data_IF_134414852667
#
_entry.id   IF_134414852667
#
_cell.length_a   1.000
_cell.length_b   1.000
_cell.length_c   1.000
_cell.angle_alpha   90.00
_cell.angle_beta   90.00
_cell.angle_gamma   90.00
#
_symmetry.space_group_name_H-M   'P 1'
#
loop_
_entity.id
_entity.type
_entity.pdbx_description
1 polymer ?
#
# COMPACT_ATOMS: atom_id res chain seq x y z
N UNK A 1 -17.67 66.71 17.86
CA UNK A 1 -18.15 65.09 18.18
C UNK A 1 -17.76 64.53 16.82
N UNK A 2 -16.48 63.93 17.33
CA UNK A 2 -16.09 63.04 15.88
C UNK A 2 -15.84 61.35 16.23
N UNK A 3 -16.79 60.83 15.86
CA UNK A 3 -16.92 59.14 16.16
C UNK A 3 -16.47 58.26 15.52
N UNK A 4 -15.80 57.31 15.65
CA UNK A 4 -14.73 56.92 15.33
C UNK A 4 -15.23 55.13 14.89
N UNK A 5 -15.45 54.98 13.93
CA UNK A 5 -16.15 53.50 13.98
C UNK A 5 -14.98 52.59 13.35
N UNK A 6 -14.92 51.92 14.19
CA UNK A 6 -13.41 50.79 14.35
C UNK A 6 -14.35 49.92 13.06
N UNK A 7 -14.15 50.03 12.19
CA UNK A 7 -14.09 48.22 11.36
C UNK A 7 -13.11 46.92 11.46
N UNK A 8 -14.08 45.85 12.37
CA UNK A 8 -13.59 45.02 12.49
C UNK A 8 -13.45 43.77 11.36
N UNK A 9 -12.47 43.42 10.63
CA UNK A 9 -12.42 42.07 9.34
C UNK A 9 -12.28 41.60 10.46
N UNK A 10 -13.56 40.26 10.16
CA UNK A 10 -12.86 38.91 10.19
C UNK A 10 -12.76 38.25 9.20
N UNK A 11 -11.40 37.76 9.37
CA UNK A 11 -10.86 36.82 8.37
C UNK A 11 -11.33 35.59 8.14
N UNK A 12 -12.29 35.08 7.77
CA UNK A 12 -12.37 33.85 7.42
C UNK A 12 -11.54 32.54 6.43
N UNK A 13 -10.57 31.88 7.18
CA UNK A 13 -9.31 31.28 7.04
C UNK A 13 -10.52 30.08 6.42
N UNK A 14 -10.66 30.16 4.74
CA UNK A 14 -11.22 28.86 3.77
C UNK A 14 -9.82 28.35 3.63
N UNK A 15 -9.96 26.77 3.65
CA UNK A 15 -9.46 25.58 3.36
C UNK A 15 -9.65 25.08 2.08
N UNK A 16 -9.08 25.58 1.15
CA UNK A 16 -8.80 25.40 0.20
C UNK A 16 -9.20 23.41 0.08
N UNK A 17 -10.54 23.27 -1.58
CA UNK A 17 -11.54 22.48 -1.88
C UNK A 17 -10.29 21.52 -2.61
N UNK A 18 -10.54 19.80 -1.87
CA UNK A 18 -9.88 18.75 -2.41
C UNK A 18 -9.91 18.91 -4.11
N UNK A 19 -8.42 19.22 -4.57
CA UNK A 19 -8.55 19.05 -6.21
C UNK A 19 -8.69 18.23 -6.71
N UNK A 20 -10.31 17.72 -7.76
CA UNK A 20 -10.56 16.36 -8.04
C UNK A 20 -9.77 16.28 -9.33
N UNK A 21 -8.94 15.00 -9.67
CA UNK A 21 -8.03 15.20 -10.90
C UNK A 21 -8.19 13.07 -11.27
N UNK A 22 -9.83 13.51 -11.04
CA UNK A 22 -9.93 12.06 -11.65
C UNK A 22 -11.44 12.42 -13.02
N UNK A 23 -11.27 11.49 -13.82
CA UNK A 23 -12.28 12.12 -15.43
C UNK A 23 -13.13 10.48 -14.69
N UNK A 24 -12.88 9.76 -14.18
CA UNK A 24 -13.65 8.89 -13.85
C UNK A 24 -14.85 8.91 -12.74
N UNK A 25 -15.73 8.65 -12.82
CA UNK A 25 -16.93 8.56 -11.90
C UNK A 25 -17.13 7.55 -10.85
N UNK A 26 -16.57 6.57 -10.89
CA UNK A 26 -17.07 5.04 -9.90
C UNK A 26 -15.77 4.26 -10.26
N UNK A 27 -15.01 3.39 -9.61
CA UNK A 27 -14.47 2.33 -10.06
C UNK A 27 -15.07 0.73 -9.83
N UNK A 28 -16.50 0.90 -10.34
CA UNK A 28 -16.68 -0.37 -10.55
C UNK A 28 -17.05 -1.19 -9.44
N UNK A 29 -16.07 -1.07 -8.41
CA UNK A 29 -16.68 -1.95 -7.18
C UNK A 29 -17.03 -1.20 -6.10
N UNK A 30 -17.64 -2.63 -5.83
CA UNK A 30 -18.71 -2.07 -4.47
C UNK A 30 -17.82 -1.72 -2.92
N UNK A 31 -18.23 -0.79 -2.18
CA UNK A 31 -17.39 -0.09 -1.55
C UNK A 31 -16.41 0.23 -1.40
N UNK A 32 -15.74 0.34 -2.29
CA UNK A 32 -14.23 1.18 -3.44
C UNK A 32 -14.84 2.56 -4.01
N UNK A 33 -14.63 3.56 -2.70
CA UNK A 33 -14.66 4.71 -3.44
C UNK A 33 -13.73 5.75 -4.05
N UNK A 34 -13.75 6.19 -5.24
CA UNK A 34 -12.59 7.15 -6.02
C UNK A 34 -12.04 8.07 -5.53
N UNK A 35 -10.72 7.83 -5.34
CA UNK A 35 -9.52 9.04 -4.97
C UNK A 35 -9.00 9.62 -5.66
N UNK A 36 -9.49 11.05 -5.27
CA UNK A 36 -9.47 12.39 -6.03
C UNK A 36 -7.70 12.72 -6.83
N UNK A 37 -6.82 11.95 -5.90
CA UNK A 37 -5.62 11.88 -6.45
C UNK A 37 -4.77 11.04 -5.95
N UNK A 38 -4.85 9.90 -6.39
CA UNK A 38 -4.38 8.97 -6.00
C UNK A 38 -2.79 8.48 -6.46
N UNK A 39 -2.10 9.02 -7.31
CA UNK A 39 -0.89 8.95 -7.64
C UNK A 39 0.17 9.10 -6.24
N UNK A 40 0.16 10.64 -5.67
CA UNK A 40 1.08 11.21 -4.69
C UNK A 40 0.85 10.23 -3.49
N UNK A 41 -0.50 9.40 -3.10
CA UNK A 41 -0.81 8.92 -2.41
C UNK A 41 -0.14 7.19 -1.92
N UNK A 42 -0.12 6.97 -2.80
CA UNK A 42 0.51 6.21 -3.50
C UNK A 42 2.52 5.72 -3.46
N UNK A 43 2.86 7.00 -3.66
CA UNK A 43 4.38 7.50 -3.58
C UNK A 43 4.94 7.50 -2.23
N UNK A 44 3.57 8.21 -1.51
CA UNK A 44 3.64 8.80 -0.20
C UNK A 44 3.82 7.07 0.95
N UNK A 45 2.63 6.36 0.81
CA UNK A 45 2.52 4.86 1.65
C UNK A 45 3.61 4.42 0.88
N UNK A 46 4.43 4.07 -0.16
CA UNK A 46 5.31 3.43 -0.33
C UNK A 46 6.68 3.44 0.10
N UNK A 47 7.14 4.87 -0.09
CA UNK A 47 7.56 5.44 0.76
C UNK A 47 7.66 5.13 2.29
N UNK A 48 6.88 5.41 2.97
CA UNK A 48 6.68 4.76 3.95
C UNK A 48 6.55 4.11 4.54
N UNK A 49 6.34 2.64 3.42
CA UNK A 49 6.54 1.53 3.75
C UNK A 49 8.45 0.78 3.75
N UNK A 50 8.84 1.17 2.85
CA UNK A 50 9.97 1.04 2.86
C UNK A 50 11.47 1.72 4.31
N UNK A 51 10.81 2.81 4.47
CA UNK A 51 11.06 3.47 6.21
C UNK A 51 10.98 2.74 6.83
N UNK A 52 9.31 1.95 7.12
CA UNK A 52 9.03 0.76 8.33
C UNK A 52 10.30 -0.48 8.11
N UNK A 53 10.11 -0.83 6.83
CA UNK A 53 11.02 -2.02 6.45
C UNK A 53 12.47 -2.26 6.93
N UNK A 54 12.85 -1.32 7.03
CA UNK A 54 14.47 -1.04 7.64
C UNK A 54 14.61 -1.03 9.05
N UNK A 55 13.74 -0.75 9.70
CA UNK A 55 13.65 -1.38 11.13
C UNK A 55 13.38 -3.13 10.88
N UNK A 56 13.48 -4.18 10.51
CA UNK A 56 13.64 -5.40 10.09
C UNK A 56 14.84 -5.64 9.72
N UNK A 57 15.69 -6.91 10.49
CA UNK A 57 16.76 -7.26 10.04
C UNK A 57 17.04 -7.63 8.56
N UNK A 58 18.26 -6.99 7.86
CA UNK A 58 18.57 -7.29 6.31
C UNK A 58 18.57 -8.96 5.99
N UNK A 59 18.48 -10.20 6.78
CA UNK A 59 18.69 -11.10 6.61
C UNK A 59 16.91 -12.12 6.60
N UNK A 60 16.00 -10.84 7.02
CA UNK A 60 14.68 -11.48 6.82
C UNK A 60 14.30 -11.80 5.69
N UNK A 61 13.76 -12.90 4.74
CA UNK A 61 13.31 -12.95 3.75
C UNK A 61 12.08 -12.08 3.25
N UNK A 62 11.42 -12.07 4.20
CA UNK A 62 10.26 -10.85 3.99
C UNK A 62 10.41 -9.62 3.51
N UNK A 63 11.80 -9.03 4.28
CA UNK A 63 11.82 -7.72 4.27
C UNK A 63 12.73 -7.47 2.96
N UNK A 64 13.31 -8.66 2.21
CA UNK A 64 14.15 -8.41 1.01
C UNK A 64 13.22 -8.54 -0.12
N UNK A 65 12.44 -9.23 0.06
CA UNK A 65 10.83 -9.20 -0.62
C UNK A 65 10.25 -8.19 -0.85
N UNK A 66 9.60 -7.33 0.29
CA UNK A 66 8.84 -6.83 0.31
C UNK A 66 9.61 -5.43 0.00
N UNK A 67 10.72 -4.63 0.09
CA UNK A 67 11.16 -3.90 -0.40
C UNK A 67 11.68 -3.87 -1.69
N UNK A 68 11.77 -5.16 -2.30
CA UNK A 68 12.26 -5.18 -4.07
C UNK A 68 10.71 -5.22 -4.43
N UNK A 69 9.47 -5.13 -4.11
CA UNK A 69 8.04 -5.16 -4.66
C UNK A 69 7.91 -3.99 -4.98
N UNK A 70 8.44 -3.46 -3.39
CA UNK A 70 7.52 -2.20 -2.97
C UNK A 70 8.36 -0.89 -3.78
N UNK A 71 9.81 -0.93 -3.95
CA UNK A 71 10.99 -0.41 -4.87
C UNK A 71 10.28 -0.67 -6.40
N UNK A 72 10.12 -2.01 -6.76
CA UNK A 72 9.69 -2.03 -8.29
C UNK A 72 8.47 -1.03 -8.71
N UNK A 73 7.43 -1.03 -7.60
CA UNK A 73 6.10 -0.26 -7.43
C UNK A 73 6.15 1.37 -7.73
N UNK A 74 7.02 1.76 -6.47
CA UNK A 74 7.85 3.19 -6.61
C UNK A 74 8.07 3.46 -7.64
N UNK A 75 8.88 2.44 -8.15
CA UNK A 75 9.72 3.35 -9.76
C UNK A 75 8.48 3.58 -10.90
N UNK A 76 7.83 3.02 -10.74
CA UNK A 76 6.67 2.88 -11.81
C UNK A 76 5.64 3.79 -11.67
N UNK A 77 5.22 4.35 -10.31
CA UNK A 77 4.44 5.10 -9.90
C UNK A 77 5.41 6.62 -10.20
N UNK A 78 6.76 6.65 -9.65
CA UNK A 78 7.26 7.87 -10.03
C UNK A 78 7.94 8.22 -11.27
N UNK A 79 7.96 7.28 -12.40
CA UNK A 79 8.16 7.06 -13.90
C UNK A 79 6.49 8.18 -14.45
N UNK A 80 5.19 7.63 -14.00
CA UNK A 80 4.37 8.34 -14.61
C UNK A 80 3.78 9.42 -13.82
N UNK A 81 4.15 9.88 -12.92
CA UNK A 81 4.18 11.28 -12.31
C UNK A 81 4.87 12.43 -12.59
N UNK A 82 4.02 13.25 -12.99
CA UNK A 82 4.96 14.69 -14.24
C UNK A 82 3.97 15.51 -14.40
N UNK A 83 4.39 16.59 -14.25
CA UNK A 83 3.93 17.77 -13.69
C UNK A 83 2.72 18.34 -14.25
N UNK A 84 2.42 17.71 -15.55
CA UNK A 84 1.11 17.28 -16.27
C UNK A 84 0.02 16.62 -15.51
N UNK A 85 -0.06 15.78 -15.09
CA UNK A 85 -0.42 14.44 -14.47
C UNK A 85 -1.17 15.35 -13.39
N UNK A 86 0.20 15.51 -12.65
CA UNK A 86 -0.48 16.82 -11.05
C UNK A 86 -1.47 18.08 -11.39
N UNK A 87 -1.78 18.83 -12.73
CA UNK A 87 -2.09 19.39 -13.04
C UNK A 87 -3.92 19.18 -14.09
N UNK A 88 -3.77 18.67 -14.27
CA UNK A 88 -4.91 17.94 -15.67
C UNK A 88 -5.69 16.72 -15.55
N UNK A 89 -6.49 16.83 -15.34
CA UNK A 89 -7.45 15.16 -15.05
C UNK A 89 -7.52 14.22 -16.21
N UNK A 90 -7.07 14.40 -17.37
CA UNK A 90 -7.33 13.75 -18.63
C UNK A 90 -5.79 12.65 -18.74
N UNK A 91 -4.67 14.05 -18.31
CA UNK A 91 -3.44 13.31 -17.82
C UNK A 91 -3.09 12.70 -16.91
N UNK A 92 -3.32 13.00 -15.70
CA UNK A 92 -3.77 11.84 -14.04
C UNK A 92 -4.19 10.64 -14.86
N UNK A 93 -5.67 10.48 -15.46
CA UNK A 93 -6.06 9.43 -15.53
C UNK A 93 -5.44 8.58 -16.87
N UNK A 94 -4.38 9.14 -17.87
CA UNK A 94 -3.46 8.59 -18.46
C UNK A 94 -2.09 7.80 -17.43
N UNK A 95 -2.15 8.66 -16.51
CA UNK A 95 -1.05 8.20 -15.93
C UNK A 95 -0.91 6.98 -14.74
N UNK A 96 -2.56 7.07 -14.17
CA UNK A 96 -3.06 6.02 -13.51
C UNK A 96 -3.06 4.76 -14.52
N UNK A 97 -3.98 5.03 -15.90
CA UNK A 97 -4.12 3.63 -16.59
C UNK A 97 -2.84 3.12 -16.69
N UNK A 98 -1.44 3.30 -17.07
CA UNK A 98 -0.13 2.99 -17.47
C UNK A 98 0.29 2.72 -15.81
N UNK A 99 -0.17 3.05 -14.87
CA UNK A 99 0.68 2.70 -13.43
C UNK A 99 -0.21 1.24 -13.13
N UNK A 100 -1.35 0.96 -13.31
CA UNK A 100 -2.80 -0.21 -12.83
C UNK A 100 -2.14 -1.20 -14.20
N UNK A 101 -1.59 -0.31 -15.82
CA UNK A 101 -1.22 -1.97 -16.67
C UNK A 101 -0.26 -2.18 -16.13
N UNK A 102 0.92 -1.77 -15.86
CA UNK A 102 2.53 -2.06 -15.45
C UNK A 102 2.58 -3.04 -13.99
N UNK A 103 1.38 -2.43 -13.06
CA UNK A 103 1.73 -3.29 -11.73
C UNK A 103 1.12 -4.40 -11.67
N UNK A 104 -0.17 -4.64 -12.39
CA UNK A 104 -1.32 -5.63 -12.71
C UNK A 104 -1.73 -6.06 -11.33
N UNK A 105 -2.46 -5.31 -10.84
CA UNK A 105 -2.77 -5.02 -9.47
C UNK A 105 -4.41 -4.80 -8.84
N UNK A 106 -5.32 -4.50 -9.96
CA UNK A 106 -6.38 -4.06 -10.20
C UNK A 106 -6.45 -2.58 -10.32
N UNK A 107 -7.55 -2.07 -9.80
CA UNK A 107 -7.71 -0.70 -9.80
C UNK A 107 -6.91 0.11 -8.56
N UNK A 108 -7.14 1.86 -9.00
CA UNK A 108 -5.83 2.01 -8.48
C UNK A 108 -5.86 2.59 -6.74
N UNK A 109 -7.36 2.03 -6.88
CA UNK A 109 -8.11 2.35 -5.39
C UNK A 109 -7.65 1.08 -4.83
N UNK A 110 -7.56 -0.02 -5.23
CA UNK A 110 -7.03 -1.44 -4.63
C UNK A 110 -5.46 -1.53 -4.29
N UNK A 111 -4.99 -1.03 -5.71
CA UNK A 111 -3.26 -0.97 -5.20
C UNK A 111 -2.91 0.60 -3.62
N UNK A 112 -4.03 0.99 -3.59
CA UNK A 112 -4.36 1.81 -2.18
C UNK A 112 -4.35 1.45 -0.99
N UNK A 113 -5.30 0.43 -0.86
CA UNK A 113 -5.52 -0.55 0.29
C UNK A 113 -4.05 -1.35 0.16
N UNK A 114 -4.01 -2.22 -0.91
CA UNK A 114 -3.08 -3.24 -1.04
C UNK A 114 -1.63 -2.48 -0.02
N UNK A 115 -1.03 -1.08 -0.72
CA UNK A 115 -0.04 -0.21 0.27
C UNK A 115 0.00 -0.08 1.56
N UNK A 116 -1.41 0.11 1.80
CA UNK A 116 -2.09 0.24 3.41
C UNK A 116 -1.64 -1.02 4.37
N UNK A 117 -2.17 -1.97 3.60
CA UNK A 117 -2.34 -3.30 4.15
C UNK A 117 -0.91 -3.66 4.33
N UNK A 118 0.00 -3.68 3.48
CA UNK A 118 1.30 -4.10 3.40
C UNK A 118 2.23 -3.12 4.70
N UNK A 119 1.88 -1.80 4.82
CA UNK A 119 2.64 -1.07 5.98
C UNK A 119 1.98 -1.67 6.90
N UNK A 120 0.64 -1.58 7.04
CA UNK A 120 0.11 -2.04 8.35
C UNK A 120 1.01 -3.71 8.74
N UNK A 121 1.02 -4.21 7.68
CA UNK A 121 1.58 -5.79 7.89
C UNK A 121 3.07 -5.46 8.12
N UNK A 122 3.94 -4.54 7.59
CA UNK A 122 5.24 -4.58 8.17
C UNK A 122 5.14 -3.83 9.74
N UNK A 123 4.59 -3.00 9.98
CA UNK A 123 4.57 -2.32 11.50
C UNK A 123 4.55 -3.54 12.24
N UNK A 124 3.42 -4.72 12.07
CA UNK A 124 3.25 -6.07 12.95
C UNK A 124 4.06 -7.01 13.13
N UNK A 125 4.67 -7.04 11.84
CA UNK A 125 6.14 -8.13 11.88
C UNK A 125 7.51 -7.47 12.41
N UNK A 126 7.40 -6.21 12.75
CA UNK A 126 8.30 -5.86 13.44
C UNK A 126 8.52 -6.40 15.32
N UNK A 127 6.74 -6.55 15.56
CA UNK A 127 6.35 -7.26 16.79
C UNK A 127 6.17 -8.57 17.58
N UNK A 128 5.92 -9.17 15.29
CA UNK A 128 5.63 -10.35 15.25
C UNK A 128 7.14 -11.35 15.16
N UNK A 129 8.10 -10.69 15.11
CA UNK A 129 9.50 -11.39 14.55
C UNK A 129 9.25 -12.82 13.66
N UNK A 130 8.57 -13.00 12.88
CA UNK A 130 8.42 -14.30 12.40
C UNK A 130 9.74 -14.88 11.79
N UNK A 131 10.82 -14.42 11.92
CA UNK A 131 12.22 -15.07 11.49
C UNK A 131 12.36 -15.80 12.79
N UNK A 132 13.51 -16.63 12.72
CA UNK A 132 13.53 -18.12 13.38
C UNK A 132 11.88 -18.80 13.85
N UNK A 133 11.91 -20.24 13.38
CA UNK A 133 11.33 -20.86 13.86
C UNK A 133 11.09 -21.04 15.81
N UNK A 134 10.15 -21.04 16.40
CA UNK A 134 10.52 -21.17 18.06
C UNK A 134 9.92 -22.91 18.55
N UNK A 135 8.87 -23.28 17.95
CA UNK A 135 8.79 -24.55 18.35
C UNK A 135 8.89 -25.36 17.38
N UNK A 136 9.89 -26.83 18.00
CA UNK A 136 9.77 -27.69 16.73
C UNK A 136 8.71 -28.13 16.81
N UNK A 137 8.59 -29.60 15.70
CA UNK A 137 7.14 -30.26 15.77
C UNK A 137 7.34 -31.06 16.49
N UNK A 138 6.18 -31.31 17.21
CA UNK A 138 6.58 -32.98 17.87
C UNK A 138 6.75 -34.04 16.92
N UNK A 139 7.46 -35.21 17.46
CA UNK A 139 7.56 -36.21 16.48
C UNK A 139 5.78 -36.67 15.73
N UNK A 140 6.01 -37.13 14.69
CA UNK A 140 4.83 -37.28 14.34
C UNK A 140 3.73 -36.46 13.97
N UNK A 141 4.11 -35.54 14.22
CA UNK A 141 2.73 -34.28 13.81
C UNK A 141 2.72 -34.08 12.90
N UNK A 142 3.30 -33.95 11.71
CA UNK A 142 3.39 -34.03 10.70
C UNK A 142 3.40 -34.90 9.26
N UNK A 143 3.12 -36.34 10.03
CA UNK A 143 3.33 -37.54 9.44
C UNK A 143 2.23 -37.88 8.90
N UNK A 144 1.95 -38.24 7.40
CA UNK A 144 0.75 -38.23 6.40
C UNK A 144 0.25 -39.48 6.84
N UNK A 145 -0.71 -39.67 6.49
CA UNK A 145 -1.47 -41.26 7.03
C UNK A 145 -0.60 -42.02 5.71
N UNK A 146 0.12 -43.45 5.96
CA UNK A 146 0.62 -44.07 5.22
C UNK A 146 -0.03 -45.32 5.43
N UNK A 147 -0.65 -46.12 4.07
CA UNK A 147 -1.05 -47.67 4.19
C UNK A 147 -0.13 -48.71 4.31
N UNK A 148 1.22 -48.37 4.31
CA UNK A 148 2.17 -49.22 4.55
C UNK A 148 2.53 -49.09 6.10
N UNK A 149 2.34 -47.87 6.66
CA UNK A 149 2.86 -48.17 8.04
C UNK A 149 1.56 -48.85 9.13
N UNK A 150 0.28 -48.19 8.51
CA UNK A 150 -1.16 -49.68 8.79
C UNK A 150 -1.15 -50.82 8.60
N UNK A 151 -0.80 -51.17 7.74
CA UNK A 151 -0.90 -52.47 7.33
C UNK A 151 0.31 -53.06 8.04
N UNK A 152 0.91 -52.78 8.93
CA UNK A 152 2.25 -53.85 9.30
C UNK A 152 3.34 -54.25 8.62
N UNK A 153 3.58 -53.76 7.21
CA UNK A 153 4.62 -54.56 6.47
C UNK A 153 6.12 -53.59 7.15
N UNK A 154 6.38 -53.80 7.95
CA UNK A 154 7.60 -53.11 8.46
C UNK A 154 8.74 -52.63 7.36
N UNK A 155 9.39 -51.67 7.67
CA UNK A 155 10.50 -51.53 6.90
C UNK A 155 12.00 -52.65 7.24
N UNK A 156 12.34 -53.78 6.53
CA UNK A 156 13.23 -54.74 6.59
C UNK A 156 14.18 -53.43 6.57
#
# INVERSE_FOLDING_TARGET
MFATRTARQIVASARAAPKYLRTQRTTGLAGIDIHPNPLPVLEQKYTRTLQVLKALPESAVYRQSAEAATQTRLDIVRAAVNERSQKDAGFNEHAIKVVTEKIDGGVVEELLIQADDELNLAAKMIDWKPYPLQVPPPPGQWSPFSMKKEAGEGEH
#
